data_IF_332002112250
#
_entry.id   IF_332002112250
#
_cell.length_a   1.000
_cell.length_b   1.000
_cell.length_c   1.000
_cell.angle_alpha   90.00
_cell.angle_beta   90.00
_cell.angle_gamma   90.00
#
_symmetry.space_group_name_H-M   'P 1'
#
loop_
_entity.id
_entity.type
_entity.pdbx_description
1 polymer ?
#
# COMPACT_ATOMS: atom_id res chain seq x y z
N UNK A 1 -27.42 3.65 0.45
CA UNK A 1 -25.80 3.55 1.37
C UNK A 1 -25.02 2.50 0.59
N UNK A 2 -25.79 0.77 1.14
CA UNK A 2 -25.21 -0.44 0.83
C UNK A 2 -24.99 -0.68 -0.63
N UNK A 3 -26.02 -0.98 -1.05
CA UNK A 3 -25.65 -0.76 -2.56
C UNK A 3 -25.19 0.48 -3.76
N UNK A 4 -24.82 1.56 -2.92
CA UNK A 4 -23.89 2.64 -3.15
C UNK A 4 -22.32 2.20 -3.27
N UNK A 5 -22.27 1.81 -2.44
CA UNK A 5 -20.86 1.11 -1.62
C UNK A 5 -20.72 -0.06 -2.48
N UNK A 6 -21.74 -0.97 -2.41
CA UNK A 6 -21.20 -2.29 -3.00
C UNK A 6 -21.21 -2.21 -5.07
N UNK A 7 -21.54 -0.98 -5.56
CA UNK A 7 -21.31 -0.01 -6.67
C UNK A 7 -19.82 -0.02 -6.27
N UNK A 8 -19.66 0.83 -6.11
CA UNK A 8 -18.12 1.46 -6.01
C UNK A 8 -16.79 0.65 -5.58
N UNK A 9 -17.40 -0.46 -4.62
CA UNK A 9 -16.42 -1.82 -4.71
C UNK A 9 -16.50 -2.52 -6.05
N UNK A 10 -17.36 -2.72 -6.63
CA UNK A 10 -17.22 -3.51 -7.92
C UNK A 10 -16.44 -2.80 -8.85
N UNK A 11 -16.54 -1.63 -9.06
CA UNK A 11 -15.89 -0.61 -9.97
C UNK A 11 -14.17 -0.10 -9.17
N UNK A 12 -14.05 -0.60 -8.18
CA UNK A 12 -13.09 -0.61 -7.96
C UNK A 12 -12.57 0.94 -7.39
N UNK A 13 -13.01 1.44 -7.34
CA UNK A 13 -13.32 2.73 -6.98
C UNK A 13 -12.81 3.14 -5.11
N UNK A 14 -11.36 3.32 -4.66
CA UNK A 14 -11.11 3.38 -3.64
C UNK A 14 -11.24 4.55 -3.32
N UNK A 15 -11.49 5.65 -4.07
CA UNK A 15 -11.99 7.11 -3.51
C UNK A 15 -13.54 7.21 -3.48
N UNK A 16 -14.14 6.80 -4.16
CA UNK A 16 -15.85 6.69 -3.98
C UNK A 16 -16.02 6.13 -2.44
N UNK A 17 -15.40 4.56 -2.66
CA UNK A 17 -15.73 3.74 -1.12
C UNK A 17 -15.06 4.91 -0.39
N UNK A 18 -14.03 5.73 0.05
CA UNK A 18 -13.67 6.52 1.03
C UNK A 18 -15.41 7.58 1.62
N UNK A 19 -15.20 8.30 0.16
CA UNK A 19 -16.47 9.37 0.37
C UNK A 19 -17.76 8.76 1.16
N UNK A 20 -17.93 7.51 0.33
CA UNK A 20 -18.95 6.88 0.66
C UNK A 20 -18.96 6.82 2.60
N UNK A 21 -17.90 5.53 2.81
CA UNK A 21 -17.58 5.46 4.43
C UNK A 21 -17.54 6.38 5.79
N UNK A 22 -16.89 7.80 4.80
CA UNK A 22 -16.45 9.03 5.85
C UNK A 22 -17.83 9.96 5.95
N UNK A 23 -18.77 9.80 4.91
CA UNK A 23 -19.66 10.52 4.91
C UNK A 23 -21.24 9.88 5.84
N UNK A 24 -21.34 8.41 6.43
CA UNK A 24 -21.66 7.97 6.72
C UNK A 24 -22.09 8.29 8.51
N UNK A 25 -23.29 8.33 9.12
CA UNK A 25 -23.69 8.59 10.28
C UNK A 25 -23.17 7.22 11.16
N UNK A 26 -23.36 7.60 12.50
CA UNK A 26 -22.76 5.98 13.17
C UNK A 26 -23.28 4.89 12.88
N UNK A 27 -24.98 5.17 13.09
CA UNK A 27 -26.23 3.88 12.80
C UNK A 27 -25.62 3.46 11.36
N UNK A 28 -25.62 4.15 10.33
CA UNK A 28 -25.48 3.26 9.18
C UNK A 28 -24.31 2.95 8.98
N UNK A 29 -22.95 3.40 9.77
CA UNK A 29 -21.88 2.80 9.88
C UNK A 29 -21.83 1.09 10.47
N UNK A 30 -22.25 1.29 11.75
CA UNK A 30 -22.59 0.11 12.23
C UNK A 30 -23.37 -0.66 11.88
N UNK A 31 -24.71 -0.61 11.23
CA UNK A 31 -25.53 -1.33 9.94
C UNK A 31 -24.62 -2.35 9.23
N UNK A 32 -23.79 -1.47 8.28
CA UNK A 32 -22.63 -1.68 7.24
C UNK A 32 -21.81 -3.11 7.57
N UNK A 33 -21.04 -2.20 8.87
CA UNK A 33 -20.21 -3.11 9.89
C UNK A 33 -21.02 -4.63 10.09
N UNK A 34 -22.24 -4.65 10.50
CA UNK A 34 -22.94 -5.73 10.66
C UNK A 34 -23.14 -6.51 9.43
N UNK A 35 -23.44 -5.82 8.66
CA UNK A 35 -23.63 -6.60 7.33
C UNK A 35 -22.56 -7.23 6.15
N UNK A 36 -21.45 -6.47 6.70
CA UNK A 36 -20.26 -7.46 6.48
C UNK A 36 -19.54 -8.33 6.94
N UNK A 37 -19.69 -8.28 8.55
CA UNK A 37 -19.43 -8.97 9.65
C UNK A 37 -20.48 -10.26 9.25
N UNK A 38 -21.43 -10.01 8.82
CA UNK A 38 -22.18 -11.32 8.56
C UNK A 38 -22.54 -12.11 7.19
N UNK A 39 -22.60 -11.45 6.50
CA UNK A 39 -22.05 -11.61 4.98
C UNK A 39 -21.08 -12.01 4.98
N UNK A 40 -21.09 -13.52 4.09
CA UNK A 40 -19.63 -14.23 3.07
C UNK A 40 -19.58 -13.22 1.81
N UNK A 41 -18.32 -12.88 1.83
CA UNK A 41 -17.99 -11.97 0.56
C UNK A 41 -18.50 -12.77 -0.92
N UNK A 42 -18.60 -13.73 -1.33
CA UNK A 42 -19.17 -14.54 -2.19
C UNK A 42 -20.87 -14.26 -2.04
N UNK A 43 -21.38 -13.88 -0.82
CA UNK A 43 -22.90 -13.24 -0.97
C UNK A 43 -22.96 -12.00 -1.26
N UNK A 44 -21.90 -10.89 -1.25
CA UNK A 44 -22.37 -9.58 -1.71
C UNK A 44 -22.17 -8.91 -2.75
N UNK A 45 -21.16 -10.25 -3.44
CA UNK A 45 -21.55 -9.94 -5.27
C UNK A 45 -20.87 -10.99 -6.05
N UNK A 46 -20.93 -11.18 -7.38
CA UNK A 46 -20.23 -12.40 -8.11
C UNK A 46 -19.09 -11.92 -7.84
N UNK A 47 -17.82 -12.62 -7.53
CA UNK A 47 -16.87 -12.03 -7.95
C UNK A 47 -15.96 -12.81 -9.33
N UNK A 48 -15.58 -11.96 -10.20
CA UNK A 48 -14.81 -12.72 -11.12
C UNK A 48 -13.50 -13.54 -10.92
N UNK A 49 -13.28 -14.34 -10.97
CA UNK A 49 -12.14 -14.57 -10.40
C UNK A 49 -11.00 -14.16 -11.40
N UNK A 50 -10.23 -12.70 -10.69
CA UNK A 50 -9.18 -12.31 -11.76
C UNK A 50 -8.04 -13.40 -11.32
N UNK A 51 -6.49 -13.87 -11.90
CA UNK A 51 -5.89 -14.71 -11.89
C UNK A 51 -4.57 -13.30 -11.62
N UNK A 52 -4.81 -12.36 -12.28
CA UNK A 52 -3.76 -11.33 -12.35
C UNK A 52 -3.55 -10.72 -11.94
N UNK A 53 -2.04 -10.38 -11.63
CA UNK A 53 -0.90 -10.52 -10.63
C UNK A 53 -1.00 -8.53 -10.22
N UNK A 54 -1.95 -7.85 -11.15
CA UNK A 54 -1.91 -6.41 -10.90
C UNK A 54 -3.40 -5.78 -10.55
N UNK A 55 -4.19 -6.83 -11.01
CA UNK A 55 -5.86 -6.28 -10.36
C UNK A 55 -5.72 -6.64 -9.10
N UNK A 56 -6.81 -5.78 -8.59
CA UNK A 56 -7.05 -5.58 -6.80
C UNK A 56 -8.05 -6.73 -7.31
N UNK A 57 -7.40 -7.36 -6.50
CA UNK A 57 -8.40 -8.85 -6.14
C UNK A 57 -9.84 -8.04 -5.46
N UNK A 58 -10.34 -8.62 -5.76
CA UNK A 58 -11.92 -8.26 -5.75
C UNK A 58 -11.85 -8.13 -3.64
N UNK A 59 -11.55 -9.31 -3.15
CA UNK A 59 -11.18 -9.25 -1.52
C UNK A 59 -10.59 -8.48 -0.79
N UNK A 60 -9.03 -7.59 -1.61
CA UNK A 60 -8.58 -6.62 -0.90
C UNK A 60 -9.76 -5.02 -1.07
N UNK A 61 -10.05 -4.92 -2.24
CA UNK A 61 -11.01 -3.93 -2.52
C UNK A 61 -12.25 -3.49 -1.09
N UNK A 62 -12.50 -4.81 -0.77
CA UNK A 62 -13.57 -5.00 -0.16
C UNK A 62 -13.04 -4.76 1.50
N UNK A 63 -11.74 -5.79 1.47
CA UNK A 63 -11.11 -5.21 2.74
C UNK A 63 -10.62 -4.12 2.97
N UNK A 64 -10.51 -3.21 2.24
CA UNK A 64 -10.21 -1.87 2.44
C UNK A 64 -11.53 -1.47 2.37
N UNK A 65 -12.85 -1.30 2.00
CA UNK A 65 -14.01 -0.81 2.48
C UNK A 65 -14.55 -1.52 3.70
N UNK A 66 -13.85 -2.21 4.48
CA UNK A 66 -14.16 -2.37 5.75
C UNK A 66 -13.28 -1.24 6.82
N UNK A 67 -12.06 -1.34 6.44
CA UNK A 67 -10.76 -0.48 6.60
C UNK A 67 -11.36 0.94 7.12
N UNK A 68 -12.35 1.37 5.86
CA UNK A 68 -13.23 2.54 5.95
C UNK A 68 -13.96 2.81 6.86
N UNK A 69 -14.67 1.10 7.14
CA UNK A 69 -15.69 1.43 8.43
C UNK A 69 -15.57 1.48 9.97
N UNK A 70 -14.45 0.48 9.73
CA UNK A 70 -13.59 0.35 11.22
C UNK A 70 -13.27 1.42 11.51
N UNK A 71 -12.38 1.11 12.69
CA UNK A 71 -12.26 2.31 13.71
C UNK A 71 -10.75 1.44 14.62
N UNK A 72 -11.26 -0.37 14.54
CA UNK A 72 -9.95 -0.95 15.43
C UNK A 72 -9.14 -2.02 14.27
N UNK A 73 -7.89 -2.65 14.80
CA UNK A 73 -7.59 -3.17 13.71
C UNK A 73 -8.44 -5.00 13.94
N UNK A 74 -8.59 -4.97 15.07
CA UNK A 74 -9.38 -6.47 15.51
C UNK A 74 -10.57 -6.73 14.75
N UNK A 75 -11.21 -5.88 13.88
CA UNK A 75 -12.44 -6.21 13.49
C UNK A 75 -12.00 -6.51 11.82
N UNK A 76 -11.07 -5.45 11.22
CA UNK A 76 -10.29 -6.49 9.95
C UNK A 76 -9.81 -7.26 10.30
N UNK A 77 -9.32 -7.86 10.96
CA UNK A 77 -8.52 -9.12 11.27
C UNK A 77 -9.34 -10.01 11.47
N UNK A 78 -10.68 -10.02 12.29
CA UNK A 78 -11.91 -10.72 12.04
C UNK A 78 -12.39 -10.97 10.77
N UNK A 79 -12.70 -10.07 10.25
CA UNK A 79 -13.57 -9.71 8.94
C UNK A 79 -12.59 -10.99 7.96
N UNK A 80 -11.11 -10.66 7.61
CA UNK A 80 -10.07 -11.09 6.70
C UNK A 80 -10.25 -12.89 7.22
N UNK A 81 -10.14 -13.50 8.45
CA UNK A 81 -10.47 -14.28 8.85
C UNK A 81 -11.50 -15.50 8.62
N UNK A 82 -12.32 -14.67 8.98
CA UNK A 82 -13.78 -14.82 8.80
C UNK A 82 -14.11 -15.54 6.63
N UNK A 83 -13.68 -14.56 6.08
CA UNK A 83 -13.62 -14.20 4.98
C UNK A 83 -12.58 -15.06 3.89
N UNK A 84 -11.61 -15.54 4.62
CA UNK A 84 -10.50 -16.37 4.07
C UNK A 84 -9.39 -15.60 3.37
N UNK A 85 -9.33 -14.32 4.20
CA UNK A 85 -8.62 -13.11 3.12
C UNK A 85 -7.20 -13.40 3.34
N UNK A 86 -6.09 -13.73 2.23
CA UNK A 86 -4.68 -13.68 2.46
C UNK A 86 -4.18 -14.54 3.46
N UNK A 87 -5.04 -16.30 3.97
CA UNK A 87 -4.73 -16.76 4.25
C UNK A 87 -3.66 -17.28 4.60
N UNK A 88 -2.60 -17.25 3.84
CA UNK A 88 -1.09 -17.77 3.98
C UNK A 88 -0.50 -16.29 4.23
N UNK A 89 -1.20 -15.40 5.03
CA UNK A 89 0.09 -14.26 5.49
C UNK A 89 -0.73 -14.16 6.79
N UNK A 90 0.24 -14.28 7.55
CA UNK A 90 -0.32 -13.87 9.51
C UNK A 90 -1.05 -12.49 9.45
N UNK A 91 -0.38 -11.87 8.62
CA UNK A 91 -0.62 -10.01 8.78
C UNK A 91 -2.13 -9.87 7.94
N UNK A 92 -2.52 -10.53 6.63
CA UNK A 92 -3.83 -10.38 6.60
C UNK A 92 -3.85 -9.26 5.52
N UNK A 93 -4.56 -8.71 4.62
CA UNK A 93 -5.19 -7.40 3.74
C UNK A 93 -3.95 -6.75 3.62
N UNK A 94 -3.68 -5.61 4.99
CA UNK A 94 -3.04 -5.00 5.34
C UNK A 94 -1.75 -4.70 4.85
N UNK A 95 -1.19 -6.01 4.48
CA UNK A 95 0.27 -6.36 4.22
C UNK A 95 -0.07 -5.91 2.33
N UNK A 96 -0.85 -6.57 2.30
CA UNK A 96 -1.04 -5.90 0.33
C UNK A 96 -1.25 -4.55 0.11
N UNK A 97 -1.51 -4.00 1.02
CA UNK A 97 -1.57 -2.31 1.40
C UNK A 97 -0.33 -1.67 1.28
N UNK A 98 0.37 -2.41 1.79
CA UNK A 98 2.17 -1.89 1.83
C UNK A 98 2.76 -2.15 1.07
N UNK A 99 2.26 -2.67 -0.11
CA UNK A 99 2.64 -3.18 -1.51
C UNK A 99 2.94 -2.14 -2.72
N UNK A 100 3.72 -1.90 -3.75
CA UNK A 100 3.68 -0.80 -4.42
C UNK A 100 1.81 -0.53 -4.86
N UNK A 101 0.86 -1.48 -4.80
CA UNK A 101 -0.02 -1.58 -6.23
C UNK A 101 -0.59 -0.41 -5.45
N UNK A 102 -0.57 -0.70 -3.80
CA UNK A 102 -2.23 -0.39 -3.29
C UNK A 102 -1.74 0.92 -1.92
N UNK A 103 -0.81 1.27 -2.08
CA UNK A 103 -0.03 2.02 -0.77
C UNK A 103 -0.25 3.70 -0.83
N UNK A 104 -1.25 3.81 -1.88
CA UNK A 104 -1.68 5.38 -2.19
C UNK A 104 -3.22 4.87 -1.45
N UNK A 105 -3.87 4.19 -1.55
CA UNK A 105 -4.93 4.08 -0.88
C UNK A 105 -5.07 4.03 0.57
N UNK A 106 -4.18 3.40 0.94
CA UNK A 106 -3.67 3.49 2.45
C UNK A 106 -3.39 4.47 2.81
N UNK A 107 -2.08 4.90 2.03
CA UNK A 107 -2.50 6.21 2.39
C UNK A 107 -2.64 7.29 2.74
N UNK A 108 -3.98 7.58 1.57
CA UNK A 108 -4.91 8.60 1.76
C UNK A 108 -5.52 8.33 3.03
N UNK A 109 -6.23 6.87 3.32
CA UNK A 109 -6.68 6.63 4.28
C UNK A 109 -6.02 6.80 5.66
N UNK A 110 -4.67 6.56 6.15
CA UNK A 110 -4.75 6.97 7.62
C UNK A 110 -4.18 8.34 7.59
N UNK A 111 -4.25 9.28 6.45
CA UNK A 111 -3.79 10.84 6.55
C UNK A 111 -5.44 11.34 6.92
N UNK A 112 -6.29 10.56 6.60
CA UNK A 112 -7.85 10.62 7.01
C UNK A 112 -7.69 10.56 8.67
N UNK A 113 -8.77 11.25 9.39
CA UNK A 113 -9.02 11.18 10.62
C UNK A 113 -9.65 9.57 11.11
N UNK A 114 -10.21 8.94 10.13
CA UNK A 114 -11.31 8.06 10.55
C UNK A 114 -9.94 6.57 9.99
N UNK A 115 -9.03 7.28 9.44
CA UNK A 115 -7.58 6.33 9.10
C UNK A 115 -6.14 5.96 10.49
N UNK A 116 -6.84 6.72 11.77
CA UNK A 116 -5.83 7.25 12.81
C UNK A 116 -5.51 5.91 13.29
N UNK A 117 -6.28 5.28 13.73
CA UNK A 117 -6.14 3.79 14.13
C UNK A 117 -4.90 2.52 13.29
N UNK A 118 -4.85 3.24 11.84
CA UNK A 118 -4.13 2.40 11.10
C UNK A 118 -2.99 2.70 11.60
N UNK A 119 -2.73 4.43 11.86
CA UNK A 119 -1.53 5.42 11.68
C UNK A 119 -0.71 4.41 12.99
N UNK A 120 -1.56 4.35 14.02
CA UNK A 120 -0.87 3.65 15.49
C UNK A 120 -0.14 2.13 15.23
N UNK A 121 -0.70 1.55 14.16
CA UNK A 121 0.03 0.36 13.91
C UNK A 121 1.27 -0.21 13.04
N UNK A 122 1.72 1.13 11.94
CA UNK A 122 2.30 1.71 11.40
C UNK A 122 3.54 1.34 11.76
N UNK A 123 4.24 1.94 13.20
CA UNK A 123 5.66 1.13 13.63
C UNK A 123 5.79 0.19 14.07
N UNK A 124 4.82 -0.53 14.64
CA UNK A 124 4.51 -2.19 14.62
C UNK A 124 5.24 -2.90 13.42
N UNK A 125 4.28 -2.72 12.48
CA UNK A 125 4.23 -2.86 10.92
C UNK A 125 5.37 -2.51 10.17
N UNK A 126 6.13 -1.60 10.90
CA UNK A 126 7.37 -1.32 10.09
C UNK A 126 8.67 -2.45 10.65
N UNK A 127 8.52 -2.73 12.22
CA UNK A 127 9.70 -3.72 12.92
C UNK A 127 9.66 -4.53 12.05
N UNK A 128 8.44 -5.63 12.15
CA UNK A 128 8.56 -6.87 11.60
C UNK A 128 8.55 -7.57 10.50
N UNK A 129 8.19 -6.09 9.32
CA UNK A 129 7.83 -6.33 8.14
C UNK A 129 8.43 -5.34 6.69
N UNK A 130 9.75 -4.59 7.74
CA UNK A 130 10.21 -3.47 7.08
C UNK A 130 10.83 -4.36 5.36
N UNK A 131 11.24 -5.31 5.42
CA UNK A 131 11.51 -5.77 3.90
C UNK A 131 10.88 -5.83 3.07
N UNK A 132 9.62 -5.82 3.44
CA UNK A 132 8.24 -6.88 2.86
C UNK A 132 7.66 -5.59 2.31
N UNK A 133 7.61 -4.38 2.49
CA UNK A 133 6.97 -3.00 2.79
C UNK A 133 7.44 -2.55 1.18
N UNK A 134 6.97 -1.90 0.18
CA UNK A 134 7.68 -0.98 -0.67
C UNK A 134 8.54 -0.08 -0.51
N UNK A 135 9.18 0.29 -1.60
CA UNK A 135 10.13 1.58 -1.32
C UNK A 135 9.48 2.98 -0.99
N UNK A 136 8.28 3.35 -1.96
CA UNK A 136 7.47 4.15 -1.99
C UNK A 136 6.75 4.11 -0.68
N UNK A 137 6.68 3.25 -0.04
CA UNK A 137 5.31 3.50 1.28
C UNK A 137 6.68 3.91 2.26
N UNK A 138 7.81 2.87 2.18
CA UNK A 138 9.14 2.86 3.62
C UNK A 138 9.05 4.46 3.18
N UNK A 139 9.35 5.30 1.95
CA UNK A 139 9.93 6.85 1.63
C UNK A 139 8.84 7.68 2.26
N UNK A 140 7.82 7.54 1.91
CA UNK A 140 6.51 8.47 2.64
C UNK A 140 6.74 8.43 3.56
N UNK A 141 6.14 6.68 4.46
CA UNK A 141 6.07 6.96 5.74
C UNK A 141 7.02 7.78 6.81
N UNK A 142 8.73 7.54 6.07
CA UNK A 142 10.24 8.23 6.58
C UNK A 142 9.73 9.74 6.38
N UNK A 143 9.29 10.56 5.15
CA UNK A 143 9.09 11.72 5.07
C UNK A 143 7.66 12.20 6.15
N UNK A 144 6.65 11.04 6.86
CA UNK A 144 5.52 11.81 7.63
C UNK A 144 6.59 11.59 8.60
N UNK A 145 7.29 11.07 8.76
CA UNK A 145 8.27 11.21 10.87
C UNK A 145 6.91 9.77 11.34
N UNK A 146 6.86 9.32 10.43
CA UNK A 146 6.42 7.59 11.44
C UNK A 146 7.28 6.30 11.16
N UNK A 147 8.57 6.55 10.62
CA UNK A 147 9.65 5.28 10.73
C UNK A 147 10.46 6.26 10.72
N UNK A 148 11.70 5.74 11.77
CA UNK A 148 13.04 6.46 11.24
C UNK A 148 13.86 6.13 9.61
N UNK A 149 14.79 6.73 9.17
CA UNK A 149 15.65 6.07 8.10
C UNK A 149 16.30 5.25 8.47
N UNK A 150 16.40 4.58 7.45
CA UNK A 150 17.37 3.20 7.63
C UNK A 150 18.35 3.18 6.30
N UNK A 151 19.14 3.53 6.01
CA UNK A 151 19.71 3.47 4.68
C UNK A 151 19.93 2.08 3.82
N UNK A 152 20.88 1.26 4.99
CA UNK A 152 20.83 -0.09 4.52
C UNK A 152 19.24 -0.47 3.64
N UNK A 153 18.17 -0.93 4.62
CA UNK A 153 16.70 -1.26 4.25
C UNK A 153 16.40 -0.54 3.03
N UNK A 154 16.61 1.18 3.26
CA UNK A 154 16.10 1.75 1.86
C UNK A 154 16.42 1.09 0.36
N UNK A 155 17.90 1.19 0.66
CA UNK A 155 19.06 1.41 -0.83
C UNK A 155 18.63 -0.77 -1.09
N UNK A 156 18.57 -1.52 -0.27
CA UNK A 156 18.53 -2.53 -0.64
C UNK A 156 17.14 -2.86 -1.11
N UNK A 157 16.05 -2.15 -0.60
CA UNK A 157 14.50 -2.29 -1.46
C UNK A 157 14.61 -1.31 -2.64
N UNK A 158 14.98 -0.39 -2.43
CA UNK A 158 14.91 0.18 -3.92
C UNK A 158 15.44 -0.62 -5.34
N UNK A 159 16.62 -1.21 -4.77
CA UNK A 159 17.30 -1.93 -5.68
C UNK A 159 16.53 -3.20 -5.64
N UNK A 160 16.26 -4.13 -5.24
CA UNK A 160 16.39 -5.06 -5.36
C UNK A 160 14.34 -6.06 -6.14
N UNK A 161 13.84 -4.47 -5.26
CA UNK A 161 12.13 -4.44 -5.99
C UNK A 161 11.55 -3.82 -6.59
N UNK A 162 12.43 -2.67 -6.98
CA UNK A 162 11.88 -2.07 -7.70
C UNK A 162 12.31 -2.01 -8.93
N UNK A 163 13.73 -2.05 -9.31
CA UNK A 163 14.47 -2.52 -10.31
C UNK A 163 14.22 -3.56 -11.31
N UNK A 164 14.07 -4.42 -10.52
CA UNK A 164 13.75 -6.17 -11.16
C UNK A 164 12.42 -5.89 -11.80
N UNK A 165 11.16 -5.02 -11.32
CA UNK A 165 9.84 -4.87 -11.88
C UNK A 165 9.58 -3.74 -12.64
N UNK A 166 10.07 -2.69 -12.98
CA UNK A 166 10.12 -1.47 -12.99
C UNK A 166 10.01 -0.58 -14.13
N UNK A 167 9.24 0.12 -14.94
CA UNK A 167 9.96 0.83 -16.35
C UNK A 167 10.35 2.36 -15.90
N UNK A 168 11.37 2.57 -16.71
CA UNK A 168 12.47 3.53 -16.41
C UNK A 168 11.56 5.14 -16.41
N UNK A 169 10.30 5.43 -16.88
CA UNK A 169 9.65 6.19 -16.08
C UNK A 169 8.88 6.34 -14.90
N UNK A 170 8.84 5.37 -14.09
CA UNK A 170 8.36 5.25 -13.02
C UNK A 170 9.33 5.74 -11.85
N UNK A 171 10.80 5.42 -12.08
CA UNK A 171 11.67 5.95 -11.78
C UNK A 171 12.05 7.61 -11.57
N UNK A 172 11.99 8.29 -13.07
CA UNK A 172 12.04 9.21 -13.59
C UNK A 172 11.00 9.84 -12.50
N UNK A 173 9.50 9.86 -12.32
CA UNK A 173 8.52 10.30 -11.64
C UNK A 173 9.34 10.59 -10.37
N UNK A 174 9.50 9.28 -9.41
CA UNK A 174 9.82 9.06 -8.36
C UNK A 174 10.89 10.05 -7.94
N UNK A 175 11.84 10.12 -8.83
CA UNK A 175 13.58 10.97 -8.37
C UNK A 175 12.77 12.75 -8.74
N UNK A 176 11.70 12.88 -9.47
CA UNK A 176 11.59 14.04 -9.86
C UNK A 176 10.34 14.42 -8.58
N UNK A 177 9.63 13.87 -8.06
CA UNK A 177 9.36 13.91 -6.61
C UNK A 177 9.48 14.11 -5.18
N UNK A 178 10.58 13.35 -5.34
CA UNK A 178 11.63 13.14 -4.32
C UNK A 178 13.29 13.54 -4.69
N UNK A 179 13.59 14.29 -4.97
CA UNK A 179 15.46 14.59 -5.43
C UNK A 179 16.23 14.03 -4.42
N UNK A 180 15.90 13.99 -3.08
CA UNK A 180 16.49 13.44 -2.05
C UNK A 180 17.53 12.36 -1.84
N UNK A 181 16.43 11.68 -2.67
CA UNK A 181 16.56 9.81 -2.97
C UNK A 181 17.87 9.64 -3.72
N UNK A 182 18.13 10.81 -4.92
CA UNK A 182 19.08 11.08 -5.68
C UNK A 182 20.42 10.31 -4.33
N UNK A 183 20.62 11.59 -3.27
CA UNK A 183 21.70 11.62 -2.85
C UNK A 183 21.42 10.81 -1.40
N UNK A 184 20.55 10.44 -1.11
CA UNK A 184 20.18 9.30 0.49
C UNK A 184 19.99 8.20 -0.07
N UNK A 185 20.03 7.51 -1.53
CA UNK A 185 20.00 5.99 -1.67
C UNK A 185 20.26 5.59 -3.22
N UNK A 186 20.89 6.48 -3.70
CA UNK A 186 21.38 6.11 -5.06
C UNK A 186 23.54 6.34 -4.97
N UNK A 187 23.22 7.52 -3.89
CA UNK A 187 24.78 7.52 -3.90
C UNK A 187 25.30 5.93 -2.61
N UNK A 188 24.33 5.92 -1.87
CA UNK A 188 24.61 4.80 -0.98
C UNK A 188 25.04 3.84 -1.18
N UNK A 189 24.05 3.64 -2.70
CA UNK A 189 24.38 2.09 -3.06
C UNK A 189 25.04 1.04 -3.19
N UNK A 190 26.80 1.89 -3.79
CA UNK A 190 27.54 0.64 -2.98
C UNK A 190 28.12 0.40 -1.97
N UNK A 191 27.31 1.14 -0.48
CA UNK A 191 27.64 0.55 0.34
C UNK A 191 27.00 -0.82 0.58
N UNK A 192 25.94 -0.82 -0.14
CA UNK A 192 25.20 -2.25 0.16
C UNK A 192 24.86 -3.25 -0.85
N UNK A 193 25.38 -3.13 -1.99
CA UNK A 193 24.86 -3.46 -2.98
C UNK A 193 26.37 -4.02 -3.95
N UNK A 194 26.94 -5.33 -3.11
CA UNK A 194 27.76 -5.84 -3.67
C UNK A 194 27.87 -6.88 -4.33
N UNK A 195 26.49 -7.37 -5.25
CA UNK A 195 26.22 -8.17 -6.14
C UNK A 195 25.18 -7.94 -7.37
N UNK A 196 24.39 -7.03 -7.15
CA UNK A 196 23.58 -6.89 -8.26
C UNK A 196 24.31 -5.95 -9.19
N UNK A 197 25.25 -6.70 -9.83
CA UNK A 197 25.92 -5.86 -11.25
C UNK A 197 24.89 -6.19 -12.83
N UNK A 198 24.13 -6.36 -12.45
CA UNK A 198 22.85 -6.93 -13.47
C UNK A 198 22.21 -5.69 -14.02
N UNK A 199 22.62 -4.67 -13.13
CA UNK A 199 21.45 -3.00 -14.34
C UNK A 199 21.84 -2.15 -13.71
N UNK A 200 23.91 -2.30 -13.96
CA UNK A 200 24.47 -1.26 -14.32
C UNK A 200 24.51 -0.39 -15.27
N UNK A 201 23.61 -0.53 -16.39
CA UNK A 201 23.65 0.37 -17.33
C UNK A 201 22.16 0.92 -17.20
N UNK A 202 21.28 0.86 -16.57
CA UNK A 202 20.12 1.00 -15.91
C UNK A 202 20.22 2.17 -14.94
N UNK A 203 21.24 1.69 -13.69
CA UNK A 203 21.43 2.87 -13.01
C UNK A 203 22.31 4.08 -13.54
N UNK A 204 23.34 3.95 -14.39
CA UNK A 204 24.05 4.51 -15.17
C UNK A 204 23.02 5.63 -15.63
N UNK A 205 22.11 5.08 -16.46
CA UNK A 205 21.25 5.83 -17.37
C UNK A 205 20.43 6.62 -16.48
N UNK A 206 20.10 6.37 -15.60
CA UNK A 206 19.52 7.38 -14.25
C UNK A 206 20.20 8.12 -13.58
N UNK A 207 21.53 7.92 -13.40
CA UNK A 207 22.33 8.85 -13.22
C UNK A 207 22.41 10.24 -14.34
N UNK A 208 22.04 9.79 -15.41
CA UNK A 208 23.18 10.78 -16.39
C UNK A 208 21.70 11.70 -17.00
N UNK A 209 20.60 10.97 -16.64
CA UNK A 209 19.04 11.44 -16.68
C UNK A 209 18.99 12.70 -16.02
N UNK A 210 19.13 12.83 -14.53
CA UNK A 210 19.30 13.34 -13.20
C UNK A 210 20.22 14.28 -13.64
N UNK A 211 21.89 13.88 -13.87
CA UNK A 211 22.81 15.24 -14.12
C UNK A 211 22.36 16.23 -15.24
N UNK A 212 21.60 15.61 -15.92
CA UNK A 212 21.15 16.41 -16.95
C UNK A 212 19.58 17.79 -17.38
N UNK A 213 19.01 17.03 -16.13
CA UNK A 213 17.91 17.49 -15.58
C UNK A 213 18.11 18.42 -13.90
N UNK A 214 19.30 18.49 -13.41
CA UNK A 214 19.72 19.08 -12.29
C UNK A 214 20.19 20.40 -12.42
N UNK A 215 21.09 20.48 -13.78
CA UNK A 215 21.65 21.37 -14.19
C UNK A 215 21.00 22.69 -14.92
#
# INVERSE_FOLDING_TARGET
MKELLLSAIKAHDFNEIRTICFGLSEEERLKLKVFFLDTPITQMYDLPKSWAKNVPNDHIVMAYAFMCLSDQREEILHFERKNNICPWYVKGVFYDFLSTAFYPELLALIQAPQGAYLKEELPQMYVENAKYISFEMLWVLYKMDLIPFNEKLFVENFYHKNVSYREEPFFIDLLLQYPEIATQILAAAPKYIYTYLYDTEYILAMYHILNKKLI
#
